data_IF_804813500487
#
_entry.id   IF_804813500487
#
_cell.length_a   1.000
_cell.length_b   1.000
_cell.length_c   1.000
_cell.angle_alpha   90.00
_cell.angle_beta   90.00
_cell.angle_gamma   90.00
#
_symmetry.space_group_name_H-M   'P 1'
#
loop_
_entity.id
_entity.type
_entity.pdbx_description
1 polymer ?
#
# COMPACT_ATOMS: atom_id res chain seq x y z
N UNK A 1 -16.16 -9.94 -7.25
CA UNK A 1 -16.56 -10.33 -6.26
C UNK A 1 -16.76 -11.42 -5.49
N UNK A 2 -16.63 -12.35 -5.76
CA UNK A 2 -16.00 -13.51 -4.96
C UNK A 2 -15.04 -13.38 -3.48
N UNK A 3 -13.67 -12.90 -4.69
CA UNK A 3 -12.96 -12.69 -3.51
C UNK A 3 -12.88 -11.92 -2.19
N UNK A 4 -13.24 -10.35 -2.54
CA UNK A 4 -13.99 -9.65 -2.15
C UNK A 4 -14.77 -10.24 -0.59
N UNK A 5 -15.79 -10.90 -0.89
CA UNK A 5 -16.60 -11.29 -0.01
C UNK A 5 -16.05 -12.16 1.08
N UNK A 6 -14.90 -13.22 0.42
CA UNK A 6 -14.07 -14.23 1.13
C UNK A 6 -13.27 -13.22 1.75
N UNK A 7 -12.44 -11.97 1.24
CA UNK A 7 -12.05 -11.05 2.20
C UNK A 7 -12.32 -10.67 3.39
N UNK A 8 -13.96 -10.24 3.59
CA UNK A 8 -14.41 -9.11 4.03
C UNK A 8 -14.79 -10.16 5.17
N UNK A 9 -15.54 -11.79 5.07
CA UNK A 9 -15.34 -12.41 6.09
C UNK A 9 -14.42 -12.96 6.83
N UNK A 10 -13.09 -13.08 6.06
CA UNK A 10 -11.79 -12.86 7.23
C UNK A 10 -11.40 -12.01 7.79
N UNK A 11 -12.11 -10.92 7.42
CA UNK A 11 -11.92 -9.56 8.66
C UNK A 11 -12.60 -9.39 9.81
N UNK A 12 -13.96 -10.24 9.19
CA UNK A 12 -14.51 -10.12 10.52
C UNK A 12 -14.61 -11.55 11.18
N UNK A 13 -13.71 -12.52 10.95
CA UNK A 13 -13.45 -13.74 11.83
C UNK A 13 -12.07 -13.43 12.31
N UNK A 14 -11.60 -11.97 12.30
CA UNK A 14 -9.99 -11.86 12.81
C UNK A 14 -9.75 -12.21 14.46
N UNK A 15 -9.24 -12.92 15.37
CA UNK A 15 -8.53 -13.35 15.96
C UNK A 15 -7.55 -12.38 16.66
N UNK A 16 -7.65 -12.44 18.13
CA UNK A 16 -6.82 -11.98 19.22
C UNK A 16 -5.06 -13.21 18.50
N UNK A 17 -4.01 -13.02 19.15
CA UNK A 17 -2.88 -13.48 18.82
C UNK A 17 -2.09 -13.59 17.63
N UNK A 18 -2.65 -12.93 16.57
CA UNK A 18 -2.28 -12.89 15.06
C UNK A 18 -2.54 -11.54 14.62
N UNK A 19 -1.83 -11.47 13.75
CA UNK A 19 -2.03 -9.70 12.69
C UNK A 19 -3.77 -9.71 12.90
N UNK A 20 -4.26 -8.07 13.10
CA UNK A 20 -5.64 -7.59 13.13
C UNK A 20 -5.73 -7.51 11.96
N UNK A 21 -7.12 -7.84 11.11
CA UNK A 21 -7.21 -7.79 9.40
C UNK A 21 -8.21 -6.55 9.87
N UNK A 22 -7.32 -5.43 9.62
CA UNK A 22 -8.18 -3.90 9.61
C UNK A 22 -9.29 -3.47 8.93
N UNK A 23 -9.45 -4.04 7.28
CA UNK A 23 -10.35 -3.96 6.80
C UNK A 23 -9.58 -4.42 5.16
N UNK A 24 -10.53 -3.73 4.03
CA UNK A 24 -9.60 -4.28 2.85
C UNK A 24 -9.34 -3.16 2.09
N UNK A 25 -7.95 -3.20 1.59
CA UNK A 25 -7.36 -2.24 0.12
C UNK A 25 -7.86 -2.92 -0.87
N UNK A 26 -8.75 -2.34 -1.34
CA UNK A 26 -8.78 -2.54 -3.31
C UNK A 26 -8.57 -2.25 -3.96
N UNK A 27 -7.35 -2.25 -4.74
CA UNK A 27 -6.43 -2.16 -5.81
C UNK A 27 -7.03 -2.13 -7.15
N UNK A 28 -7.75 -1.28 -7.31
CA UNK A 28 -8.59 -1.49 -8.70
C UNK A 28 -9.80 -1.97 -8.63
N UNK A 29 -10.44 -2.43 -9.58
CA UNK A 29 -10.44 -2.34 -11.15
C UNK A 29 -10.11 -1.26 -11.80
N UNK A 30 -10.54 -0.28 -11.70
CA UNK A 30 -11.04 0.82 -11.98
C UNK A 30 -9.41 1.57 -12.33
N UNK A 31 -8.56 0.91 -13.06
CA UNK A 31 -7.12 1.59 -13.28
C UNK A 31 -6.60 1.29 -14.62
N UNK A 32 -5.69 1.94 -15.20
CA UNK A 32 -5.44 2.33 -16.29
C UNK A 32 -4.82 1.05 -17.06
N UNK A 33 -4.93 0.39 -18.20
CA UNK A 33 -4.49 -0.95 -18.83
C UNK A 33 -3.16 -0.88 -19.18
N UNK A 34 -2.56 0.26 -19.30
CA UNK A 34 -1.41 0.90 -19.66
C UNK A 34 -0.31 1.15 -18.79
N UNK A 35 -0.78 0.65 -17.35
CA UNK A 35 0.09 0.89 -16.02
C UNK A 35 -1.14 -0.35 -15.39
N UNK A 36 -0.64 -1.23 -15.93
CA UNK A 36 -1.41 -2.76 -15.23
C UNK A 36 -0.40 -3.42 -14.34
N UNK A 37 0.99 -3.20 -14.34
CA UNK A 37 1.89 -3.90 -13.63
C UNK A 37 1.59 -5.10 -14.16
N UNK A 38 1.37 -6.08 -12.52
CA UNK A 38 1.33 -7.39 -12.44
C UNK A 38 -0.10 -8.23 -12.36
N UNK A 39 -1.04 -6.61 -12.39
CA UNK A 39 -2.13 -6.94 -12.32
C UNK A 39 -2.84 -7.80 -13.60
N UNK A 40 -3.58 -8.68 -13.70
CA UNK A 40 -4.16 -10.04 -14.82
C UNK A 40 -4.59 -8.96 -16.03
N UNK A 41 -4.70 -9.05 -17.00
CA UNK A 41 -4.49 -8.02 -18.30
C UNK A 41 -6.42 -7.90 -18.41
N UNK A 42 -7.36 -8.53 -17.84
CA UNK A 42 -8.74 -8.84 -18.29
C UNK A 42 -9.31 -8.13 -16.80
N UNK A 43 -8.26 -7.62 -15.33
CA UNK A 43 -8.90 -7.30 -14.18
C UNK A 43 -9.50 -5.65 -14.32
N UNK A 44 -8.38 -4.91 -15.20
CA UNK A 44 -8.39 -3.37 -15.22
C UNK A 44 -9.53 -2.92 -16.09
N UNK A 45 -10.96 -1.96 -15.73
CA UNK A 45 -11.64 -1.94 -16.02
C UNK A 45 -12.35 -0.65 -15.95
N UNK A 46 -12.47 0.03 -16.98
CA UNK A 46 -12.87 1.42 -16.39
C UNK A 46 -14.16 1.87 -16.01
N UNK A 47 -14.30 3.12 -15.32
CA UNK A 47 -15.12 3.45 -14.08
C UNK A 47 -16.36 3.20 -14.51
N UNK A 48 -17.03 2.23 -13.67
CA UNK A 48 -18.90 1.97 -13.53
C UNK A 48 -19.68 2.23 -12.60
N UNK A 49 -20.50 2.63 -12.43
CA UNK A 49 -21.13 2.82 -10.76
C UNK A 49 -21.71 1.58 -10.76
N UNK A 50 -22.18 0.98 -11.60
CA UNK A 50 -22.69 -0.67 -11.30
C UNK A 50 -21.84 -1.74 -10.40
N UNK A 51 -20.79 -1.61 -11.63
CA UNK A 51 -19.98 -2.31 -10.79
C UNK A 51 -19.21 -1.68 -9.37
N UNK A 52 -19.05 -0.24 -9.23
CA UNK A 52 -18.73 0.12 -7.66
C UNK A 52 -19.78 -0.73 -6.31
N UNK A 53 -20.84 -0.25 -6.98
CA UNK A 53 -21.99 -0.69 -6.21
C UNK A 53 -21.80 -2.01 -5.45
N UNK A 54 -21.79 -2.68 -6.83
CA UNK A 54 -21.57 -4.93 -5.91
C UNK A 54 -19.95 -4.71 -5.71
N UNK A 55 -19.12 -3.79 -5.79
CA UNK A 55 -17.93 -4.06 -5.03
C UNK A 55 -18.14 -3.73 -3.79
N UNK A 56 -19.04 -2.27 -3.27
CA UNK A 56 -19.13 -1.76 -1.60
C UNK A 56 -19.87 -3.00 -1.02
N UNK A 57 -21.14 -3.20 -1.87
CA UNK A 57 -22.01 -4.03 -1.19
C UNK A 57 -21.52 -5.33 -0.97
N UNK A 58 -20.03 -6.43 -1.64
CA UNK A 58 -19.45 -7.29 -1.51
C UNK A 58 -18.62 -7.27 0.00
N UNK A 59 -18.24 -5.91 0.10
CA UNK A 59 -16.95 -5.74 1.11
C UNK A 59 -17.74 -4.88 2.03
N UNK A 60 -18.91 -4.59 2.44
CA UNK A 60 -20.04 -4.64 3.33
C UNK A 60 -18.93 -2.92 3.95
N UNK A 61 -19.11 -2.64 5.23
CA UNK A 61 -18.40 -1.78 6.22
C UNK A 61 -16.84 -1.57 5.76
N UNK A 62 -16.46 -3.31 5.67
CA UNK A 62 -14.70 -3.29 5.62
C UNK A 62 -14.04 -2.95 4.48
N UNK A 63 -14.29 -2.46 3.49
CA UNK A 63 -13.69 -1.54 2.52
C UNK A 63 -13.42 -0.05 2.87
N UNK A 64 -11.56 -0.10 3.34
CA UNK A 64 -11.11 0.97 3.54
C UNK A 64 -10.37 1.92 2.87
N UNK A 65 -9.88 1.72 1.50
CA UNK A 65 -8.86 2.24 0.58
C UNK A 65 -9.56 1.44 -0.68
N UNK A 66 -9.20 2.32 -1.51
CA UNK A 66 -9.64 1.65 -3.08
C UNK A 66 -8.36 2.70 -3.96
N UNK A 67 -7.82 2.10 -4.48
CA UNK A 67 -6.72 2.49 -5.66
C UNK A 67 -7.34 2.66 -6.72
N UNK A 68 -7.60 4.12 -7.32
CA UNK A 68 -8.13 4.36 -8.88
C UNK A 68 -7.32 5.06 -9.85
N UNK A 69 -7.50 4.27 -11.23
CA UNK A 69 -6.97 5.70 -12.42
C UNK A 69 -7.70 7.37 -12.26
N UNK A 70 -7.30 8.24 -11.74
CA UNK A 70 -7.87 9.47 -12.19
C UNK A 70 -8.27 10.24 -13.28
N UNK A 71 -7.41 9.34 -14.21
CA UNK A 71 -7.79 10.42 -15.82
C UNK A 71 -8.91 9.54 -16.24
N UNK A 72 -9.75 8.32 -15.78
CA UNK A 72 -10.42 7.44 -16.58
C UNK A 72 -11.74 8.40 -16.62
N UNK A 73 -12.06 8.28 -17.94
CA UNK A 73 -14.15 8.74 -18.05
C UNK A 73 -14.26 8.15 -16.42
N UNK A 74 -15.26 8.93 -15.92
CA UNK A 74 -15.98 8.61 -14.61
C UNK A 74 -15.42 8.32 -13.27
N UNK A 75 -13.79 8.32 -13.28
CA UNK A 75 -13.12 8.47 -12.44
C UNK A 75 -14.06 8.83 -10.90
N UNK A 76 -13.61 10.30 -11.28
CA UNK A 76 -14.83 11.43 -10.47
C UNK A 76 -15.52 11.07 -9.41
N UNK A 77 -16.79 10.52 -10.59
CA UNK A 77 -18.08 10.13 -9.70
C UNK A 77 -17.38 9.13 -8.84
N UNK A 78 -16.78 7.95 -8.91
CA UNK A 78 -16.05 6.99 -8.29
C UNK A 78 -15.69 7.21 -7.25
N UNK A 79 -14.33 8.40 -6.71
CA UNK A 79 -14.00 8.97 -5.64
C UNK A 79 -15.03 9.16 -5.30
N UNK A 80 -15.91 10.26 -5.42
CA UNK A 80 -17.21 11.35 -4.59
C UNK A 80 -17.91 10.15 -4.27
N UNK A 81 -18.04 9.04 -4.50
CA UNK A 81 -19.08 7.70 -4.03
C UNK A 81 -18.21 7.00 -2.94
N UNK A 82 -16.74 7.12 -3.24
CA UNK A 82 -16.12 6.11 -1.94
C UNK A 82 -16.30 7.06 -0.96
N UNK A 83 -15.80 8.08 -0.89
CA UNK A 83 -15.67 9.23 0.19
C UNK A 83 -17.24 9.26 0.96
N UNK A 84 -17.98 9.39 -0.27
CA UNK A 84 -19.44 9.54 0.82
C UNK A 84 -20.01 8.15 1.43
N UNK A 85 -19.23 7.10 1.93
CA UNK A 85 -19.02 5.94 1.81
C UNK A 85 -17.67 5.73 3.40
N UNK A 86 -17.02 6.93 3.41
CA UNK A 86 -15.64 6.59 4.08
C UNK A 86 -14.60 5.57 3.53
N UNK A 87 -14.62 5.48 2.29
CA UNK A 87 -13.66 4.77 1.70
C UNK A 87 -12.62 5.64 1.22
N UNK A 88 -11.77 5.50 1.71
CA UNK A 88 -10.07 6.10 1.19
C UNK A 88 -10.22 6.24 -0.09
N UNK A 89 -9.47 7.40 -0.97
CA UNK A 89 -9.17 6.83 -2.04
C UNK A 89 -7.51 7.01 -2.60
N UNK A 90 -6.71 6.31 -2.92
CA UNK A 90 -5.63 6.12 -3.69
C UNK A 90 -5.35 6.14 -5.12
N UNK A 91 -4.51 7.02 -5.57
CA UNK A 91 -4.21 7.01 -7.04
C UNK A 91 -2.85 6.51 -7.28
N UNK A 92 -3.03 5.64 -8.14
CA UNK A 92 -2.42 4.78 -8.53
C UNK A 92 -2.45 3.47 -9.91
N UNK A 93 -1.92 2.78 -10.47
CA UNK A 93 -2.17 2.29 -12.01
C UNK A 93 -2.66 3.31 -13.06
N UNK A 94 -1.34 4.42 -12.95
CA UNK A 94 -2.56 5.17 -13.89
C UNK A 94 -1.15 6.29 -14.77
N UNK A 95 -1.67 6.49 -15.94
CA UNK A 95 -1.24 7.48 -16.73
C UNK A 95 -1.33 8.74 -16.85
N UNK A 96 -2.31 9.16 -15.63
CA UNK A 96 -2.60 10.31 -14.99
C UNK A 96 -1.51 11.39 -15.63
N UNK A 97 -1.54 12.69 -16.13
CA UNK A 97 -1.27 14.11 -16.23
C UNK A 97 -1.59 14.76 -14.54
N UNK A 98 -0.55 15.52 -14.54
CA UNK A 98 -0.52 16.43 -13.36
C UNK A 98 -2.27 17.31 -13.07
N UNK A 99 -2.99 17.81 -14.01
CA UNK A 99 -4.40 18.00 -13.66
C UNK A 99 -5.17 17.25 -13.59
N UNK A 100 -5.26 15.59 -14.20
CA UNK A 100 -5.94 15.16 -13.85
C UNK A 100 -5.98 14.57 -11.91
N UNK A 101 -4.73 14.18 -11.72
CA UNK A 101 -4.02 14.04 -10.63
C UNK A 101 -4.60 14.90 -9.43
N UNK A 102 -4.00 16.28 -9.52
CA UNK A 102 -4.71 17.62 -8.78
C UNK A 102 -6.28 17.79 -9.06
N UNK A 103 -7.07 17.47 -9.77
CA UNK A 103 -8.83 17.35 -9.47
C UNK A 103 -8.92 16.45 -8.68
N UNK A 104 -7.98 15.26 -8.80
CA UNK A 104 -8.63 14.11 -7.88
C UNK A 104 -8.36 14.76 -6.56
N UNK A 105 -7.12 14.96 -6.08
CA UNK A 105 -6.89 15.09 -4.75
C UNK A 105 -7.62 15.94 -4.14
N UNK A 106 -8.13 17.51 -4.88
CA UNK A 106 -8.82 18.09 -4.89
C UNK A 106 -10.22 18.08 -4.73
N UNK A 107 -10.93 16.77 -5.02
CA UNK A 107 -12.07 16.04 -4.67
C UNK A 107 -11.79 14.88 -3.50
N UNK A 108 -10.83 15.20 -2.67
CA UNK A 108 -10.99 14.27 -1.56
C UNK A 108 -10.12 13.41 -1.88
N UNK A 109 -8.99 12.85 -2.79
CA UNK A 109 -8.03 11.30 -2.85
C UNK A 109 -7.03 12.06 -1.87
N UNK A 110 -6.15 11.43 -1.23
CA UNK A 110 -5.62 11.44 -0.19
C UNK A 110 -4.13 10.63 -0.09
N UNK A 111 -4.26 9.67 -1.15
CA UNK A 111 -3.23 9.01 -1.07
C UNK A 111 -2.76 7.97 -2.24
N UNK A 112 -1.32 7.94 -2.55
CA UNK A 112 -0.97 7.61 -3.28
C UNK A 112 -0.35 6.62 -3.50
N UNK A 113 -0.91 4.97 -3.96
CA UNK A 113 -0.14 3.40 -4.23
C UNK A 113 1.05 3.16 -4.59
N UNK A 114 2.26 2.79 -3.97
CA UNK A 114 3.42 2.13 -4.02
C UNK A 114 4.00 3.08 -5.13
N UNK A 115 4.48 4.77 -4.60
CA UNK A 115 4.58 5.93 -5.66
C UNK A 115 5.80 5.44 -6.37
N UNK A 116 5.63 6.15 -7.65
CA UNK A 116 6.75 5.48 -9.22
C UNK A 116 6.24 4.25 -9.54
N UNK A 117 5.99 3.18 -9.00
CA UNK A 117 5.57 1.99 -9.76
C UNK A 117 3.91 1.99 -10.33
N UNK A 118 4.17 1.50 -11.45
CA UNK A 118 2.81 1.29 -12.31
C UNK A 118 2.30 2.50 -12.26
N UNK A 119 3.05 3.78 -12.83
CA UNK A 119 2.61 5.77 -12.72
C UNK A 119 3.18 5.88 -14.26
N UNK A 120 2.52 7.10 -14.64
CA UNK A 120 3.30 7.86 -15.40
C UNK A 120 4.49 8.07 -14.76
N UNK A 121 5.87 8.35 -15.39
CA UNK A 121 6.96 8.84 -14.76
C UNK A 121 7.03 10.29 -14.68
N UNK A 122 7.12 10.74 -13.63
CA UNK A 122 7.87 11.97 -13.32
C UNK A 122 8.72 12.67 -14.06
N UNK A 123 8.37 13.48 -14.61
CA UNK A 123 9.04 14.68 -15.88
C UNK A 123 9.25 16.19 -15.67
N UNK A 124 9.73 17.14 -15.45
CA UNK A 124 10.27 18.46 -14.89
C UNK A 124 8.80 19.00 -14.94
N UNK A 125 8.49 18.99 -17.49
CA UNK A 125 7.23 19.22 -17.62
C UNK A 125 6.39 18.41 -17.55
N UNK A 126 6.10 17.66 -16.99
CA UNK A 126 4.84 16.75 -16.78
C UNK A 126 5.02 16.04 -15.76
N UNK A 127 4.70 16.46 -14.33
CA UNK A 127 4.94 16.02 -13.28
C UNK A 127 4.10 14.73 -12.37
N UNK A 128 2.75 14.67 -13.67
CA UNK A 128 2.16 13.83 -13.22
C UNK A 128 1.43 13.97 -12.01
N UNK A 129 1.69 12.52 -11.08
CA UNK A 129 0.65 11.95 -10.00
C UNK A 129 1.92 12.58 -8.89
N UNK A 130 3.14 12.30 -9.24
CA UNK A 130 4.06 12.48 -7.93
C UNK A 130 4.05 13.86 -7.66
N UNK A 131 3.89 14.75 -8.65
CA UNK A 131 4.25 16.06 -8.89
C UNK A 131 2.78 16.65 -7.75
N UNK A 132 1.40 16.67 -8.19
CA UNK A 132 0.26 16.77 -7.92
C UNK A 132 0.14 16.74 -6.40
N UNK A 133 0.47 15.00 -5.64
CA UNK A 133 0.90 14.73 -4.61
C UNK A 133 1.83 15.26 -3.65
N UNK A 134 2.79 16.07 -4.41
CA UNK A 134 3.71 17.04 -3.65
C UNK A 134 2.88 18.25 -3.23
N UNK A 135 2.61 18.58 -4.16
CA UNK A 135 1.39 19.98 -3.42
C UNK A 135 0.25 19.91 -2.64
N UNK A 136 -0.77 18.62 -2.99
CA UNK A 136 -1.81 18.39 -2.27
C UNK A 136 -1.04 18.07 -0.56
N UNK A 137 -1.38 19.00 -0.06
CA UNK A 137 -0.74 19.11 1.65
C UNK A 137 -1.81 17.90 2.12
N UNK A 138 -1.60 17.04 3.40
CA UNK A 138 -2.08 16.31 4.00
C UNK A 138 -1.72 14.71 2.65
N UNK A 139 -1.56 14.60 1.66
CA UNK A 139 -1.31 13.55 1.16
C UNK A 139 -0.86 12.89 1.27
N UNK A 140 -0.69 11.14 1.69
CA UNK A 140 0.31 10.07 1.95
C UNK A 140 0.52 9.49 0.71
N UNK A 141 2.26 9.02 0.65
CA UNK A 141 2.65 8.18 -0.19
C UNK A 141 3.13 7.03 0.14
N UNK A 142 2.37 5.63 -0.40
CA UNK A 142 3.07 4.51 -0.10
C UNK A 142 4.49 4.15 -0.74
N UNK A 143 5.59 3.59 0.15
CA UNK A 143 6.84 3.25 -0.24
C UNK A 143 7.39 2.00 -0.45
N UNK A 144 7.64 1.33 -1.08
CA UNK A 144 8.37 0.06 -1.01
C UNK A 144 9.59 -0.11 -1.21
N UNK A 145 10.36 -0.15 0.35
CA UNK A 145 11.84 -0.19 0.63
C UNK A 145 12.58 -1.10 0.11
N UNK A 146 12.36 -1.84 -0.87
CA UNK A 146 13.06 -3.56 -0.85
C UNK A 146 14.37 -3.01 -1.93
N UNK A 147 14.69 -1.98 -2.40
CA UNK A 147 15.72 -1.42 -2.94
C UNK A 147 15.60 -2.35 -4.34
N UNK A 148 15.09 -2.97 -4.76
CA UNK A 148 13.88 -3.31 -6.20
C UNK A 148 13.21 -2.32 -6.56
N UNK A 149 11.99 -1.59 -6.07
CA UNK A 149 11.02 -0.73 -6.58
C UNK A 149 11.67 0.30 -6.47
N UNK A 150 12.28 0.73 -5.63
CA UNK A 150 13.17 1.83 -5.83
C UNK A 150 14.54 1.98 -5.46
N UNK A 151 15.29 2.91 -5.75
CA UNK A 151 16.77 3.22 -5.50
C UNK A 151 16.68 3.92 -4.59
N UNK A 152 17.60 3.46 -3.87
CA UNK A 152 17.67 4.01 -2.38
C UNK A 152 18.11 5.74 -2.67
N UNK A 153 18.31 6.63 -3.31
CA UNK A 153 18.78 7.88 -4.04
C UNK A 153 17.17 8.24 -3.93
N UNK A 154 16.26 7.40 -4.52
CA UNK A 154 14.91 7.99 -5.35
C UNK A 154 14.35 7.99 -3.97
N UNK A 155 14.43 7.05 -2.60
CA UNK A 155 13.97 6.91 -1.53
C UNK A 155 14.33 8.63 -0.56
N UNK A 156 15.40 8.80 -0.12
CA UNK A 156 16.01 9.97 0.04
C UNK A 156 15.25 10.87 0.02
N UNK A 157 15.12 10.95 -1.90
CA UNK A 157 14.63 12.05 -2.50
C UNK A 157 13.46 12.65 -2.20
N UNK A 158 12.53 11.49 -1.83
CA UNK A 158 11.37 11.61 -1.24
C UNK A 158 10.51 11.84 -0.36
N UNK A 159 11.58 11.58 0.68
CA UNK A 159 11.59 11.72 2.35
C UNK A 159 11.75 13.19 2.30
N UNK A 160 12.88 13.63 1.77
CA UNK A 160 12.72 15.42 1.75
C UNK A 160 11.94 15.82 1.52
N UNK A 161 11.49 15.46 0.31
CA UNK A 161 10.44 15.91 -0.51
C UNK A 161 8.94 16.29 -0.03
N UNK A 162 8.77 15.12 0.37
CA UNK A 162 7.27 14.79 1.23
C UNK A 162 7.19 15.23 2.99
N UNK A 163 8.66 14.89 3.24
CA UNK A 163 8.52 14.95 4.91
C UNK A 163 7.92 13.46 5.37
N UNK A 164 8.45 13.21 6.77
CA UNK A 164 8.48 11.70 7.27
C UNK A 164 7.25 11.60 7.69
N UNK A 165 6.06 12.35 7.92
CA UNK A 165 4.63 12.55 8.61
C UNK A 165 3.79 12.03 6.60
N UNK A 166 4.37 12.15 6.11
CA UNK A 166 3.30 11.69 4.97
C UNK A 166 3.89 10.83 3.95
N UNK A 167 5.05 10.08 4.42
CA UNK A 167 5.24 8.68 4.16
C UNK A 167 4.54 7.35 4.29
N UNK A 168 4.42 6.38 3.97
CA UNK A 168 3.42 5.14 4.52
C UNK A 168 4.46 4.08 3.83
N UNK A 169 5.17 3.35 4.16
CA UNK A 169 6.06 2.17 4.35
C UNK A 169 4.96 0.94 4.24
N UNK A 170 5.45 0.58 2.91
CA UNK A 170 4.44 -1.03 2.56
C UNK A 170 5.40 -1.68 1.88
N UNK A 171 5.11 -2.98 2.49
CA UNK A 171 5.47 -4.18 1.89
C UNK A 171 5.22 -4.53 0.53
N UNK A 172 4.33 -4.25 -0.12
CA UNK A 172 3.39 -5.12 -1.19
C UNK A 172 3.72 -6.48 -1.73
N UNK A 173 3.70 -7.14 -0.10
CA UNK A 173 4.10 -8.57 0.11
C UNK A 173 3.35 -9.25 -0.84
N UNK A 174 3.54 -10.33 -1.73
CA UNK A 174 3.16 -11.33 -2.01
C UNK A 174 3.59 -12.66 -1.61
N UNK A 175 2.78 -13.74 -1.85
CA UNK A 175 2.74 -14.65 -1.26
C UNK A 175 4.34 -15.06 -1.13
N UNK A 176 5.39 -15.22 -1.56
CA UNK A 176 6.70 -15.11 -1.54
C UNK A 176 7.04 -15.19 -0.44
N UNK A 177 6.82 -13.55 0.26
CA UNK A 177 6.99 -12.77 1.25
C UNK A 177 8.17 -13.44 1.80
N UNK A 178 8.96 -13.27 2.56
CA UNK A 178 10.11 -13.85 3.52
C UNK A 178 11.06 -15.29 2.98
N UNK A 179 10.61 -15.79 1.74
CA UNK A 179 11.25 -16.88 1.19
C UNK A 179 13.09 -15.73 0.40
N UNK A 180 13.66 -17.00 0.04
CA UNK A 180 14.61 -16.49 -0.90
C UNK A 180 14.37 -16.79 -2.24
N UNK A 181 13.81 -17.97 -2.61
CA UNK A 181 13.35 -18.22 -3.87
C UNK A 181 12.81 -19.05 -4.07
N UNK A 182 11.35 -19.10 -5.37
CA UNK A 182 10.92 -20.11 -5.64
C UNK A 182 10.01 -19.76 -6.60
N UNK A 183 8.68 -20.65 -7.39
CA UNK A 183 7.94 -20.46 -8.41
C UNK A 183 6.73 -20.06 -7.72
N UNK A 184 5.81 -19.29 -8.14
CA UNK A 184 4.38 -19.04 -7.30
C UNK A 184 3.34 -18.04 -8.15
N UNK A 185 2.43 -18.05 -8.09
CA UNK A 185 1.43 -17.60 -8.75
C UNK A 185 0.49 -16.38 -8.19
N UNK A 186 0.71 -15.58 -9.24
CA UNK A 186 -0.01 -14.24 -8.72
C UNK A 186 -0.60 -13.76 -10.02
N UNK A 187 -2.59 -14.10 -9.62
CA UNK A 187 -3.30 -14.19 -9.99
C UNK A 187 -3.68 -15.47 -10.80
N UNK A 188 -3.91 -15.42 -11.92
CA UNK A 188 -3.75 -16.95 -13.31
C UNK A 188 -2.25 -16.92 -13.63
N UNK A 189 -1.15 -16.23 -13.29
CA UNK A 189 0.13 -15.99 -14.16
C UNK A 189 1.14 -16.66 -13.12
N UNK A 190 2.04 -17.41 -13.58
CA UNK A 190 3.15 -17.57 -12.86
C UNK A 190 4.27 -16.84 -12.85
N UNK A 191 5.06 -16.57 -11.22
CA UNK A 191 6.05 -15.53 -10.90
C UNK A 191 7.23 -16.82 -10.53
N UNK A 192 8.38 -15.66 -10.67
CA UNK A 192 9.71 -16.18 -9.91
C UNK A 192 10.00 -15.07 -8.91
N UNK A 193 10.44 -15.77 -7.74
CA UNK A 193 11.06 -15.22 -6.98
C UNK A 193 12.77 -15.37 -7.23
N UNK A 194 13.39 -14.61 -7.68
CA UNK A 194 14.91 -14.63 -8.03
C UNK A 194 15.79 -13.62 -7.17
N UNK A 195 16.48 -13.42 -6.44
CA UNK A 195 17.66 -12.52 -6.26
C UNK A 195 16.96 -11.20 -5.09
N UNK A 196 15.40 -11.64 -4.59
CA UNK A 196 15.02 -10.58 -3.94
C UNK A 196 13.62 -10.14 -4.93
N UNK A 197 13.44 -10.54 -6.10
CA UNK A 197 12.72 -9.81 -6.95
C UNK A 197 11.51 -11.25 -7.70
N UNK A 198 10.36 -10.65 -7.45
CA UNK A 198 9.31 -11.43 -7.86
C UNK A 198 9.15 -11.23 -9.02
N UNK A 199 8.97 -12.29 -10.26
CA UNK A 199 8.92 -11.24 -11.82
C UNK A 199 8.27 -12.54 -12.47
N UNK A 200 7.48 -11.63 -13.03
CA UNK A 200 6.68 -12.43 -14.39
C UNK A 200 7.85 -13.06 -15.06
N UNK A 201 7.23 -13.57 -16.23
CA UNK A 201 7.82 -14.34 -17.81
C UNK A 201 8.37 -13.40 -18.45
N UNK A 202 8.32 -12.24 -18.72
CA UNK A 202 8.02 -10.90 -19.37
C UNK A 202 9.10 -9.75 -18.59
N UNK A 203 9.51 -10.78 -17.07
CA UNK A 203 10.25 -9.20 -16.04
C UNK A 203 9.97 -8.54 -15.12
N UNK A 204 8.37 -8.32 -15.83
CA UNK A 204 7.43 -7.09 -14.89
C UNK A 204 7.76 -7.80 -13.40
N UNK A 205 8.39 -6.56 -12.58
CA UNK A 205 7.60 -6.86 -11.06
C UNK A 205 6.20 -7.47 -10.78
N UNK A 206 6.14 -8.17 -9.54
CA UNK A 206 5.09 -8.93 -9.30
C UNK A 206 4.91 -8.66 -8.07
N UNK A 207 4.61 -7.56 -7.58
CA UNK A 207 5.05 -7.05 -5.91
C UNK A 207 6.42 -7.21 -5.47
N UNK A 208 6.50 -7.49 -3.74
CA UNK A 208 7.69 -8.00 -3.20
C UNK A 208 7.55 -8.76 -2.79
N UNK A 209 8.67 -9.73 -2.12
CA UNK A 209 9.35 -10.97 -1.52
C UNK A 209 9.68 -9.82 -0.10
N UNK A 210 9.60 -8.55 0.24
CA UNK A 210 10.19 -8.09 1.64
C UNK A 210 9.10 -7.87 2.50
N UNK A 211 9.57 -8.48 3.70
CA UNK A 211 8.71 -8.25 5.20
C UNK A 211 8.95 -6.95 5.64
N UNK A 212 8.04 -6.75 6.33
CA UNK A 212 7.83 -5.31 7.19
C UNK A 212 9.14 -5.27 8.02
N UNK A 213 9.60 -5.72 8.67
CA UNK A 213 11.17 -5.41 9.22
C UNK A 213 12.03 -5.60 8.32
N UNK A 214 12.19 -6.04 7.37
CA UNK A 214 13.18 -5.94 6.17
C UNK A 214 13.40 -4.44 5.32
N UNK A 215 11.86 -3.54 4.95
CA UNK A 215 11.76 -2.72 4.74
C UNK A 215 12.32 -1.68 5.55
N UNK A 216 11.69 -2.02 7.02
CA UNK A 216 12.69 -1.39 7.77
C UNK A 216 13.90 -1.31 7.89
N UNK A 217 14.42 -2.03 8.16
CA UNK A 217 15.84 -2.33 8.09
C UNK A 217 16.39 -1.75 6.94
N UNK A 218 16.13 -1.52 6.02
CA UNK A 218 16.86 -0.95 4.88
C UNK A 218 16.87 0.46 4.85
N UNK A 219 15.77 1.00 5.05
CA UNK A 219 15.73 2.48 5.60
C UNK A 219 16.56 3.14 6.53
N UNK A 220 16.50 2.13 7.81
CA UNK A 220 17.49 2.67 8.86
C UNK A 220 19.30 2.54 8.20
N UNK A 221 19.33 0.67 7.11
CA UNK A 221 20.77 0.56 6.83
C UNK A 221 21.47 1.55 5.96
N UNK A 222 20.55 2.12 5.01
CA UNK A 222 20.87 2.87 3.90
C UNK A 222 20.65 4.32 4.75
N UNK A 223 20.83 4.50 5.71
CA UNK A 223 20.85 5.91 6.58
C UNK A 223 19.87 7.24 5.82
N UNK A 224 18.55 6.47 5.70
CA UNK A 224 17.61 7.68 5.16
C UNK A 224 16.92 8.50 5.94
N UNK A 225 16.26 7.50 7.39
CA UNK A 225 15.89 8.10 8.60
C UNK A 225 16.21 7.39 9.10
N UNK A 226 15.94 8.08 10.37
CA UNK A 226 16.16 7.24 12.27
C UNK A 226 15.08 6.13 11.98
N UNK A 227 15.91 5.29 13.32
CA UNK A 227 14.32 4.19 13.61
C UNK A 227 13.04 4.62 14.33
N UNK A 228 13.37 5.34 15.08
CA UNK A 228 12.01 6.21 15.65
C UNK A 228 11.47 7.12 14.29
N UNK A 229 11.68 7.46 13.42
CA UNK A 229 10.80 8.28 12.29
C UNK A 229 10.61 6.85 11.05
N UNK A 230 11.18 5.79 10.40
CA UNK A 230 11.14 4.56 10.15
C UNK A 230 9.81 4.18 10.90
N UNK A 231 9.81 3.37 11.94
CA UNK A 231 8.55 3.35 13.00
C UNK A 231 7.28 3.67 12.54
N UNK A 232 7.23 5.68 12.48
CA UNK A 232 5.87 6.16 12.80
C UNK A 232 5.37 5.81 10.60
N UNK A 233 6.52 5.80 9.91
CA UNK A 233 5.98 5.46 8.84
C UNK A 233 5.64 3.90 8.28
N UNK A 234 5.99 2.92 9.44
CA UNK A 234 5.67 1.79 9.62
C UNK A 234 3.97 1.22 10.09
N UNK A 235 4.10 2.43 11.02
CA UNK A 235 3.04 2.54 12.18
C UNK A 235 2.18 3.23 12.19
N UNK A 236 2.39 4.76 12.51
CA UNK A 236 1.08 5.50 12.57
C UNK A 236 1.15 6.00 11.74
N UNK A 237 1.82 6.46 10.59
CA UNK A 237 1.18 7.40 9.43
C UNK A 237 0.39 5.80 8.64
N UNK A 238 0.52 4.55 8.52
CA UNK A 238 -0.60 3.89 7.72
C UNK A 238 -1.65 3.69 8.66
N UNK A 239 -1.25 3.44 9.89
CA UNK A 239 -3.05 3.85 11.06
C UNK A 239 -3.54 4.56 10.73
N UNK A 240 -2.82 5.76 10.39
CA UNK A 240 -3.92 6.89 10.04
C UNK A 240 -4.70 6.93 8.67
N UNK A 241 -3.91 6.33 7.66
CA UNK A 241 -4.55 6.04 6.24
C UNK A 241 -5.37 4.71 5.99
N UNK A 242 -5.47 4.08 7.32
CA UNK A 242 -6.75 3.01 7.42
C UNK A 242 -7.88 3.31 8.45
N UNK A 243 -7.69 4.65 8.76
CA UNK A 243 -8.91 4.87 9.65
C UNK A 243 -8.72 4.46 11.69
N UNK A 244 -7.43 3.73 11.74
CA UNK A 244 -7.54 3.35 12.68
C UNK A 244 -6.03 4.12 13.71
N UNK A 245 -5.38 5.19 13.41
CA UNK A 245 -5.00 6.16 14.39
C UNK A 245 -5.02 6.63 15.96
N UNK A 246 -6.78 6.62 16.27
CA UNK A 246 -7.48 6.38 17.09
C UNK A 246 -6.74 5.38 18.46
N UNK A 247 -6.54 3.68 17.62
CA UNK A 247 -6.34 2.87 18.92
C UNK A 247 -5.40 2.35 18.06
N UNK A 248 -4.11 2.13 17.33
CA UNK A 248 -3.07 1.84 16.56
C UNK A 248 -2.13 3.37 16.18
N UNK A 249 -1.22 2.26 15.88
CA UNK A 249 0.66 2.75 15.55
C UNK A 249 1.07 4.13 16.25
N UNK A 250 0.87 3.86 17.96
CA UNK A 250 1.51 4.44 18.91
C UNK A 250 2.03 3.80 20.19
N UNK A 251 2.57 3.49 20.87
CA UNK A 251 2.94 3.37 22.22
C UNK A 251 2.06 4.12 22.82
N UNK A 252 1.31 4.82 23.24
CA UNK A 252 0.98 5.08 24.62
C UNK A 252 -0.26 4.35 25.10
N UNK A 253 -0.78 5.19 26.53
CA UNK A 253 -1.73 4.40 27.30
C UNK A 253 -3.54 5.03 25.98
N UNK A 254 -3.65 3.87 26.28
CA UNK A 254 -5.47 3.82 25.62
C UNK A 254 -5.16 3.36 23.95
N UNK A 255 -4.51 3.09 23.75
CA UNK A 255 -3.88 2.16 22.40
C UNK A 255 -3.75 0.48 22.68
N UNK A 256 -4.12 -0.32 21.20
CA UNK A 256 -4.13 -1.41 21.76
C UNK A 256 -2.40 -1.93 21.99
N UNK A 257 -1.96 -2.56 22.57
CA UNK A 257 -0.55 -3.34 22.60
C UNK A 257 0.05 -4.05 21.74
N UNK A 258 0.04 -3.73 20.60
CA UNK A 258 -0.18 -4.11 19.19
C UNK A 258 1.56 -3.43 19.23
N UNK A 259 2.60 -4.64 19.88
CA UNK A 259 3.82 -3.55 19.85
C UNK A 259 4.59 -5.38 19.35
N UNK A 260 6.04 -4.39 18.55
CA UNK A 260 7.15 -5.46 18.18
C UNK A 260 8.46 -5.18 19.15
N UNK A 261 9.24 -6.26 19.46
CA UNK A 261 10.55 -6.07 20.21
C UNK A 261 11.39 -6.32 19.14
N UNK A 262 12.18 -5.40 18.57
CA UNK A 262 13.52 -5.99 17.68
C UNK A 262 15.06 -6.15 18.72
N UNK A 263 15.80 -7.28 17.81
CA UNK A 263 17.04 -7.12 17.97
C UNK A 263 17.77 -5.84 17.71
N UNK A 264 19.41 -6.14 18.00
CA UNK A 264 20.16 -4.88 17.82
C UNK A 264 20.18 -4.91 16.64
N UNK A 265 20.25 -6.27 16.03
CA UNK A 265 20.29 -5.40 14.04
C UNK A 265 18.80 -5.41 13.44
N UNK A 266 17.79 -5.11 14.31
CA UNK A 266 16.36 -4.89 14.24
C UNK A 266 15.54 -6.03 13.34
N UNK A 267 16.31 -7.36 13.89
CA UNK A 267 15.53 -8.32 13.65
C UNK A 267 14.30 -8.89 14.80
N UNK A 268 13.02 -8.81 13.83
CA UNK A 268 11.67 -9.39 14.95
C UNK A 268 12.28 -10.27 16.12
N UNK A 269 12.20 -10.21 17.39
CA UNK A 269 12.38 -10.96 18.66
C UNK A 269 11.10 -11.31 19.47
N UNK A 270 10.05 -10.44 19.16
CA UNK A 270 8.56 -11.02 19.89
C UNK A 270 7.68 -9.70 19.07
N UNK A 271 6.68 -10.23 19.00
CA UNK A 271 5.36 -9.68 18.69
C UNK A 271 3.62 -9.80 19.45
N UNK A 272 3.89 -8.88 19.67
CA UNK A 272 2.07 -8.69 20.17
C UNK A 272 1.39 -8.32 19.71
N UNK A 273 -0.06 -8.87 19.74
CA UNK A 273 -1.24 -8.10 18.90
C UNK A 273 -2.32 -7.99 20.22
N UNK A 274 -2.82 -6.96 20.47
CA UNK A 274 -3.76 -6.66 21.85
C UNK A 274 -3.28 -7.11 22.62
N UNK A 275 -2.30 -7.19 22.91
CA UNK A 275 -1.81 -7.54 24.59
C UNK A 275 -1.30 -9.27 24.47
N UNK A 276 -1.78 -10.19 23.41
CA UNK A 276 -1.37 -11.12 23.33
C UNK A 276 -0.24 -11.82 22.46
N UNK A 277 1.34 -12.41 23.48
CA UNK A 277 2.67 -11.98 22.85
C UNK A 277 2.29 -13.65 21.84
N UNK A 278 2.14 -13.14 20.50
CA UNK A 278 2.38 -14.20 19.25
C UNK A 278 3.98 -15.01 19.53
N UNK A 279 3.68 -16.45 19.47
CA UNK A 279 5.08 -17.08 19.08
C UNK A 279 6.05 -17.16 18.15
N UNK A 280 7.56 -16.50 18.30
CA UNK A 280 7.95 -16.13 17.14
C UNK A 280 7.81 -17.28 16.63
N UNK A 281 8.00 -17.80 14.74
CA UNK A 281 8.11 -18.48 14.37
C UNK A 281 9.84 -18.78 14.86
N UNK A 282 9.95 -20.08 15.17
CA UNK A 282 11.43 -20.38 16.09
C UNK A 282 12.70 -20.54 14.79
N UNK A 283 13.61 -19.80 15.40
CA UNK A 283 14.99 -19.66 14.55
C UNK A 283 15.49 -20.92 14.19
#
# INVERSE_FOLDING_TARGET
MRYLRTAAQAVSESQPGRAELLGLNLEGPFVNRLRSGALPPTWPLLPDRRMLDGLLQAAGDKLRLMTIAPELGGAGQIIRTCLQREVAISLGHSDAGYQDAAAAFAAGASHVTHAFNAMRPYHHRHPGIIGAALEAEGTTIEVIADGVHLHPATLRMMFQAFGLERIALVTDGVAPAGLEAGSFRTGDEEARLEGGRVLLADGTIAGSAATMDAVVRNVVGWRIASLADVVRMASTVPARVAGVGGRKGRLAAGYDADVVALSGGLEVAATWTRGVRTSSVDA
#
